data_IF_871002867320
#
_entry.id   IF_871002867320
#
_cell.length_a   1.000
_cell.length_b   1.000
_cell.length_c   1.000
_cell.angle_alpha   90.00
_cell.angle_beta   90.00
_cell.angle_gamma   90.00
#
_symmetry.space_group_name_H-M   'P 1'
#
loop_
_entity.id
_entity.type
_entity.pdbx_description
1 polymer ?
#
# COMPACT_ATOMS: atom_id res chain seq x y z
N UNK A 1 -4.76 -19.35 -5.25
CA UNK A 1 -5.16 -19.01 -6.19
C UNK A 1 -6.25 -17.72 -5.63
N UNK A 2 -5.58 -16.10 -5.41
CA UNK A 2 -6.72 -15.60 -4.85
C UNK A 2 -7.91 -15.11 -5.72
N UNK A 3 -8.79 -15.63 -5.80
CA UNK A 3 -9.87 -15.60 -6.74
C UNK A 3 -10.47 -14.20 -6.17
N UNK A 4 -10.40 -13.08 -7.25
CA UNK A 4 -11.35 -12.39 -6.54
C UNK A 4 -12.92 -12.31 -7.00
N UNK A 5 -13.79 -12.77 -6.36
CA UNK A 5 -15.17 -13.19 -6.51
C UNK A 5 -16.42 -12.09 -6.88
N UNK A 6 -16.61 -11.23 -7.52
CA UNK A 6 -17.39 -10.11 -6.91
C UNK A 6 -19.02 -10.92 -6.57
N UNK A 7 -19.13 -9.95 -5.59
CA UNK A 7 -20.11 -10.11 -4.79
C UNK A 7 -21.83 -8.72 -5.35
N UNK A 8 -22.45 -8.58 -6.31
CA UNK A 8 -23.31 -7.86 -6.36
C UNK A 8 -24.04 -7.28 -4.75
N UNK A 9 -24.18 -6.31 -4.95
CA UNK A 9 -25.46 -5.87 -4.18
C UNK A 9 -25.87 -4.24 -4.92
N UNK A 10 -27.29 -3.94 -5.14
CA UNK A 10 -28.14 -3.18 -5.63
C UNK A 10 -28.17 -1.83 -4.96
N UNK A 11 -26.97 -0.85 -5.92
CA UNK A 11 -28.13 0.46 -5.83
C UNK A 11 -26.26 1.31 -6.50
N UNK A 12 -26.70 1.76 -7.52
CA UNK A 12 -25.84 3.20 -7.74
C UNK A 12 -24.43 2.40 -7.84
N UNK A 13 -23.89 1.21 -8.77
CA UNK A 13 -22.27 0.82 -8.89
C UNK A 13 -21.20 0.95 -7.88
N UNK A 14 -21.48 0.90 -6.72
CA UNK A 14 -20.33 0.77 -5.56
C UNK A 14 -20.93 -1.08 -5.56
N UNK A 15 -19.76 -1.76 -6.22
CA UNK A 15 -19.46 -3.42 -6.12
C UNK A 15 -18.54 -3.81 -4.94
N UNK A 16 -18.65 -4.97 -4.61
CA UNK A 16 -18.18 -5.55 -3.66
C UNK A 16 -17.27 -6.59 -3.99
N UNK A 17 -15.88 -6.42 -3.74
CA UNK A 17 -14.70 -7.33 -4.14
C UNK A 17 -14.07 -8.23 -2.82
N UNK A 18 -13.74 -9.05 -3.10
CA UNK A 18 -13.07 -10.24 -2.27
C UNK A 18 -11.95 -10.47 -2.50
N UNK A 19 -10.74 -9.58 -1.71
CA UNK A 19 -9.07 -10.62 -1.50
C UNK A 19 -9.34 -11.59 -0.63
N UNK A 20 -8.33 -12.39 -0.64
CA UNK A 20 -7.89 -13.55 -0.01
C UNK A 20 -5.91 -13.42 -0.27
N UNK A 21 -5.97 -13.37 1.25
CA UNK A 21 -4.19 -13.43 0.97
C UNK A 21 -3.91 -13.39 2.88
N UNK A 22 -2.57 -14.86 2.45
CA UNK A 22 -2.41 -15.13 4.09
C UNK A 22 -3.17 -16.01 4.99
N UNK A 23 -4.25 -16.47 4.32
CA UNK A 23 -5.34 -16.78 5.58
C UNK A 23 -6.53 -16.37 5.54
N UNK A 24 -6.43 -14.39 5.24
CA UNK A 24 -7.44 -13.24 5.78
C UNK A 24 -8.59 -13.00 4.59
N UNK A 25 -9.44 -13.06 4.84
CA UNK A 25 -10.58 -12.80 3.68
C UNK A 25 -11.01 -11.30 4.06
N UNK A 26 -10.98 -10.45 3.07
CA UNK A 26 -11.47 -9.23 2.97
C UNK A 26 -12.64 -8.94 1.89
N UNK A 27 -13.54 -8.07 2.27
CA UNK A 27 -14.67 -7.77 0.89
C UNK A 27 -14.26 -6.07 1.65
N UNK A 28 -14.04 -5.56 0.09
CA UNK A 28 -13.69 -3.76 -0.11
C UNK A 28 -15.01 -3.53 -1.23
N UNK A 29 -15.89 -2.82 -0.70
CA UNK A 29 -16.72 -1.80 -1.81
C UNK A 29 -15.72 -0.97 -2.12
N UNK A 30 -15.92 -1.24 -3.61
CA UNK A 30 -15.16 -0.41 -4.91
C UNK A 30 -16.14 0.57 -6.02
N UNK A 31 -16.13 1.69 -6.58
CA UNK A 31 -16.69 2.42 -7.27
C UNK A 31 -16.13 2.55 -8.72
N UNK A 32 -15.75 1.90 -9.86
CA UNK A 32 -14.72 2.04 -11.05
C UNK A 32 -16.18 3.04 -11.73
N UNK A 33 -16.85 3.72 -11.64
CA UNK A 33 -18.00 4.31 -12.70
C UNK A 33 -17.45 6.09 -11.79
N UNK A 34 -16.80 6.18 -10.93
CA UNK A 34 -16.89 7.30 -10.27
C UNK A 34 -15.21 7.97 -10.91
N UNK A 35 -14.71 7.96 -11.51
CA UNK A 35 -13.56 8.25 -12.65
C UNK A 35 -12.58 8.61 -11.59
N UNK A 36 -12.36 8.29 -10.11
CA UNK A 36 -11.49 8.24 -9.58
C UNK A 36 -10.56 7.01 -9.22
N UNK A 37 -9.35 6.84 -9.46
CA UNK A 37 -8.56 5.91 -9.27
C UNK A 37 -8.17 5.58 -7.89
N UNK A 38 -8.68 6.41 -7.15
CA UNK A 38 -8.50 5.48 -4.97
C UNK A 38 -10.01 5.18 -5.10
N UNK A 39 -10.97 4.93 -5.92
CA UNK A 39 -12.34 4.06 -5.70
C UNK A 39 -12.12 2.61 -5.98
N UNK A 40 -11.10 2.40 -6.70
CA UNK A 40 -10.36 0.39 -7.10
C UNK A 40 -9.46 0.20 -6.45
N UNK A 41 -9.64 -1.20 -6.55
CA UNK A 41 -8.55 -1.92 -5.79
C UNK A 41 -8.23 -2.31 -7.10
N UNK A 42 -6.74 -2.63 -6.76
CA UNK A 42 -5.50 -2.23 -7.82
C UNK A 42 -4.60 -3.75 -7.10
N UNK A 43 -4.29 -4.28 -8.31
CA UNK A 43 -3.49 -5.27 -7.81
C UNK A 43 -2.43 -5.40 -6.87
N UNK A 44 -1.57 -4.25 -7.59
CA UNK A 44 -0.27 -4.05 -5.99
C UNK A 44 -0.83 -4.14 -4.92
N UNK A 45 -1.57 -4.07 -4.67
CA UNK A 45 -2.00 -3.75 -2.99
C UNK A 45 -2.26 -5.03 -2.51
N UNK A 46 -2.57 -6.34 -3.00
CA UNK A 46 -2.70 -7.93 -3.10
C UNK A 46 -1.49 -8.37 -2.84
N UNK A 47 -0.17 -7.57 -3.66
CA UNK A 47 0.72 -8.08 -4.12
C UNK A 47 2.02 -8.02 -2.68
N UNK A 48 1.61 -6.27 -2.36
CA UNK A 48 2.09 -5.76 -1.49
C UNK A 48 1.88 -6.11 -0.33
N UNK A 49 0.82 -6.92 0.01
CA UNK A 49 -0.34 -7.32 1.77
C UNK A 49 0.58 -9.11 1.14
N UNK A 50 0.64 -9.76 0.45
CA UNK A 50 1.37 -11.23 0.29
C UNK A 50 3.15 -10.99 0.90
N UNK A 51 3.48 -10.12 -0.40
CA UNK A 51 5.12 -9.29 -0.06
C UNK A 51 4.80 -9.63 1.60
N UNK A 52 4.89 -9.16 2.16
CA UNK A 52 4.66 -8.33 3.77
C UNK A 52 4.22 -9.41 4.60
N UNK A 53 2.58 -10.45 4.12
CA UNK A 53 2.38 -11.80 5.47
C UNK A 53 2.90 -12.81 5.17
N UNK A 54 3.43 -13.01 3.66
CA UNK A 54 3.98 -14.66 3.59
C UNK A 54 5.12 -14.40 3.37
N UNK A 55 5.72 -13.01 4.12
CA UNK A 55 7.48 -13.42 4.05
C UNK A 55 7.92 -13.84 5.11
N UNK A 56 9.35 -13.32 5.06
CA UNK A 56 10.33 -13.72 6.48
C UNK A 56 10.03 -13.06 7.89
N UNK A 57 10.16 -13.43 8.97
CA UNK A 57 9.97 -12.75 10.06
C UNK A 57 10.49 -11.47 10.15
N UNK A 58 11.32 -10.92 9.49
CA UNK A 58 12.12 -9.39 9.52
C UNK A 58 10.92 -8.60 9.03
N UNK A 59 10.00 -9.43 7.99
CA UNK A 59 8.68 -8.60 7.63
C UNK A 59 6.97 -7.95 8.89
N UNK A 60 7.24 -9.64 9.80
CA UNK A 60 6.51 -9.42 10.71
C UNK A 60 5.67 -8.31 11.06
N UNK A 61 4.25 -7.91 10.67
CA UNK A 61 3.24 -6.54 11.17
C UNK A 61 3.04 -6.97 11.99
N UNK A 62 2.98 -8.15 13.04
CA UNK A 62 1.93 -8.28 14.37
C UNK A 62 2.23 -7.48 15.23
N UNK A 63 1.57 -6.80 15.68
CA UNK A 63 2.25 -5.96 16.83
C UNK A 63 2.76 -4.66 16.43
N UNK A 64 3.36 -4.12 14.99
CA UNK A 64 3.65 -3.49 14.47
C UNK A 64 2.65 -2.35 13.99
N UNK A 65 3.44 -1.11 14.20
CA UNK A 65 2.63 0.71 13.75
C UNK A 65 2.68 0.49 12.28
N UNK A 66 1.80 0.95 11.28
CA UNK A 66 1.88 0.70 9.72
C UNK A 66 1.31 2.23 9.78
N UNK A 67 1.45 3.03 8.82
CA UNK A 67 1.19 3.91 8.12
C UNK A 67 0.93 3.90 6.44
N UNK A 68 -0.02 3.47 5.70
CA UNK A 68 -0.71 3.13 4.71
C UNK A 68 -0.56 4.60 3.90
N UNK A 69 -0.25 4.92 2.81
CA UNK A 69 0.11 6.59 2.21
C UNK A 69 -0.85 6.11 0.69
N UNK A 70 -2.09 7.01 0.16
CA UNK A 70 -2.64 6.59 -0.90
C UNK A 70 -3.32 5.53 -0.73
N UNK A 71 -4.00 4.83 0.25
CA UNK A 71 -4.52 3.81 0.69
C UNK A 71 -5.63 3.42 -0.48
N UNK A 72 -6.10 4.28 -1.20
CA UNK A 72 -7.51 3.82 -1.76
C UNK A 72 -8.57 3.18 -1.52
N UNK A 73 -8.92 2.08 -1.64
CA UNK A 73 -9.85 1.48 -0.85
C UNK A 73 -9.72 0.96 0.58
N UNK A 74 -8.70 0.97 0.80
CA UNK A 74 -7.69 0.50 2.05
C UNK A 74 -7.27 -0.90 1.93
N UNK A 75 -7.28 -1.56 0.66
CA UNK A 75 -6.63 -2.94 0.57
C UNK A 75 -5.36 -3.99 1.17
N UNK A 76 -4.59 -2.80 0.85
CA UNK A 76 -3.45 -3.57 2.10
C UNK A 76 -3.32 -3.62 3.11
N UNK A 77 -3.34 -1.93 3.56
CA UNK A 77 -3.56 -1.90 5.05
C UNK A 77 -4.52 -2.46 5.63
N UNK A 78 -5.62 -2.64 5.25
CA UNK A 78 -7.04 -3.60 6.16
C UNK A 78 -6.46 -4.85 6.35
N UNK A 79 -5.86 -5.65 5.52
CA UNK A 79 -4.91 -6.96 5.26
C UNK A 79 -3.82 -6.82 6.21
N UNK A 80 -3.14 -5.54 6.34
CA UNK A 80 -1.99 -5.56 7.34
C UNK A 80 -2.64 -5.76 8.79
N UNK A 81 -3.78 -4.61 8.81
CA UNK A 81 -4.50 -5.11 10.16
C UNK A 81 -5.22 -5.96 10.96
N UNK A 82 -5.88 -7.16 10.02
CA UNK A 82 -6.13 -8.35 10.03
C UNK A 82 -5.53 -9.34 11.04
N UNK A 83 -4.28 -9.16 10.38
CA UNK A 83 -3.08 -9.58 10.15
C UNK A 83 -1.92 -9.15 11.57
N UNK A 84 -3.18 -8.49 12.53
CA UNK A 84 -2.50 -7.77 13.73
C UNK A 84 -1.67 -6.35 13.92
N UNK A 85 -1.59 -6.10 12.93
CA UNK A 85 -0.76 -4.63 12.64
C UNK A 85 -1.71 -3.25 13.28
N UNK A 86 -1.04 -2.18 13.61
CA UNK A 86 -1.82 -1.25 13.76
C UNK A 86 -1.78 -0.38 13.15
N UNK A 87 -2.63 0.32 11.83
CA UNK A 87 -2.95 0.32 11.02
C UNK A 87 -3.50 1.76 10.84
N UNK A 88 -2.78 3.07 10.57
CA UNK A 88 -3.22 4.13 10.21
C UNK A 88 -3.22 4.61 8.47
N UNK A 89 -4.53 4.59 7.55
CA UNK A 89 -5.47 4.73 6.14
C UNK A 89 -4.81 6.30 5.94
N UNK A 90 -4.65 6.82 4.90
CA UNK A 90 -3.90 8.16 4.53
C UNK A 90 -4.48 8.29 3.12
N UNK A 91 -5.29 9.17 2.65
CA UNK A 91 -5.34 9.18 1.36
C UNK A 91 -6.22 10.95 1.28
N UNK A 92 -6.44 11.24 -0.30
CA UNK A 92 -7.10 12.81 -0.86
C UNK A 92 -8.49 12.62 0.32
N UNK A 93 -8.71 14.27 0.53
CA UNK A 93 -10.03 13.97 1.27
C UNK A 93 -11.65 13.34 0.47
N UNK A 94 -11.21 13.52 -1.15
CA UNK A 94 -11.82 12.74 -2.08
C UNK A 94 -12.26 11.27 -1.85
N UNK A 95 -11.15 10.65 -1.58
CA UNK A 95 -11.08 9.06 -1.34
C UNK A 95 -11.78 8.99 -0.08
N UNK A 96 -11.32 9.81 0.96
CA UNK A 96 -11.09 9.19 2.46
C UNK A 96 -13.08 8.68 2.52
N UNK A 97 -14.09 9.45 2.25
CA UNK A 97 -15.39 8.57 2.17
C UNK A 97 -15.40 7.02 2.48
N UNK A 98 -14.77 6.47 1.34
CA UNK A 98 -14.98 5.33 0.49
C UNK A 98 -14.14 4.47 1.36
N UNK A 99 -12.94 5.07 1.88
CA UNK A 99 -12.09 4.67 2.51
C UNK A 99 -12.27 3.56 4.13
N UNK A 100 -13.16 5.49 4.62
CA UNK A 100 -13.90 4.98 5.68
C UNK A 100 -14.84 3.77 5.99
N UNK A 101 -15.50 3.97 4.93
CA UNK A 101 -16.72 2.64 4.55
C UNK A 101 -15.95 1.56 5.02
N UNK A 102 -14.82 1.26 4.20
CA UNK A 102 -14.06 -0.22 4.06
C UNK A 102 -13.49 -0.46 5.50
N UNK A 103 -12.74 1.01 6.21
CA UNK A 103 -11.89 0.76 7.27
C UNK A 103 -12.72 0.41 8.76
N UNK A 104 -14.27 1.06 8.82
CA UNK A 104 -15.15 0.54 9.78
C UNK A 104 -15.58 -0.75 9.93
N UNK A 105 -14.92 -1.79 9.17
CA UNK A 105 -15.87 -2.82 9.18
C UNK A 105 -14.03 -3.74 9.85
N UNK A 106 -12.85 -3.27 10.22
CA UNK A 106 -11.83 -3.11 10.81
C UNK A 106 -11.21 -2.45 11.83
N UNK A 107 -11.78 -2.62 12.70
CA UNK A 107 -10.83 -1.86 13.84
C UNK A 107 -9.92 -1.14 14.28
N UNK A 108 -9.44 -0.35 14.50
CA UNK A 108 -7.76 -0.36 15.23
C UNK A 108 -7.55 1.44 15.64
N UNK A 109 -7.01 1.44 16.61
CA UNK A 109 -6.47 2.76 17.11
C UNK A 109 -5.22 3.24 16.75
N UNK A 110 -5.09 4.30 16.31
CA UNK A 110 -3.13 4.56 15.78
C UNK A 110 -2.86 5.35 17.34
N UNK A 111 -2.09 5.34 17.93
CA UNK A 111 -1.21 6.26 18.58
C UNK A 111 0.15 6.84 18.18
N UNK A 112 0.36 8.14 18.14
CA UNK A 112 1.11 9.72 17.81
C UNK A 112 2.61 8.43 18.57
N UNK A 113 2.82 8.32 17.96
CA UNK A 113 4.41 7.43 17.57
C UNK A 113 5.00 7.22 16.08
N UNK A 114 5.99 7.22 15.82
CA UNK A 114 6.70 7.14 14.88
C UNK A 114 6.13 5.59 14.17
N UNK A 115 5.76 5.54 12.59
CA UNK A 115 5.80 3.91 12.28
C UNK A 115 6.89 3.45 12.31
N UNK A 116 6.52 1.69 12.44
CA UNK A 116 7.40 0.90 11.79
C UNK A 116 7.71 0.84 10.47
N UNK A 117 6.74 0.55 9.80
CA UNK A 117 6.50 0.60 8.39
C UNK A 117 5.19 1.40 7.74
N UNK A 118 6.26 2.38 6.97
CA UNK A 118 4.70 3.26 5.89
C UNK A 118 4.97 2.29 4.91
N UNK A 119 3.74 2.30 4.44
CA UNK A 119 3.34 1.13 3.10
C UNK A 119 2.50 1.59 2.16
N UNK A 120 2.88 1.99 0.83
CA UNK A 120 1.78 2.78 -0.34
C UNK A 120 1.86 1.49 -1.68
N UNK A 121 0.50 1.17 -2.15
CA UNK A 121 0.58 -0.13 -3.57
C UNK A 121 0.21 1.28 -4.53
N UNK A 122 0.70 1.26 -5.53
CA UNK A 122 0.39 1.56 -6.81
C UNK A 122 -0.16 3.50 -6.36
N UNK A 123 0.81 4.30 -5.91
CA UNK A 123 1.23 5.18 -5.30
C UNK A 123 1.54 6.84 -6.32
N UNK A 124 2.28 5.93 -7.20
CA UNK A 124 2.63 6.64 -8.39
C UNK A 124 2.55 6.68 -9.97
N UNK A 125 1.74 7.46 -10.71
CA UNK A 125 0.79 7.52 -11.45
C UNK A 125 1.51 8.89 -12.39
N UNK A 126 1.57 9.90 -11.85
CA UNK A 126 2.57 11.39 -12.47
C UNK A 126 3.86 11.47 -11.87
N UNK A 127 4.54 11.87 -12.74
CA UNK A 127 5.92 12.63 -12.14
C UNK A 127 5.76 13.45 -11.28
N UNK A 128 4.88 14.67 -11.26
CA UNK A 128 4.24 16.19 -10.51
C UNK A 128 3.89 15.21 -9.18
N UNK A 129 3.82 13.95 -8.74
CA UNK A 129 3.25 13.35 -7.60
C UNK A 129 4.54 12.98 -7.13
N UNK A 130 5.71 12.71 -7.75
CA UNK A 130 7.15 11.89 -6.83
C UNK A 130 7.50 12.99 -5.88
N UNK A 131 7.85 14.32 -5.77
CA UNK A 131 8.54 14.98 -5.10
C UNK A 131 7.19 15.59 -3.44
N UNK A 132 5.78 15.39 -3.65
CA UNK A 132 4.88 15.29 -2.64
C UNK A 132 5.07 13.89 -1.37
N UNK A 133 4.82 12.96 -2.28
CA UNK A 133 5.06 11.72 -1.74
C UNK A 133 6.08 11.22 -1.00
N UNK A 134 7.19 11.71 -1.71
CA UNK A 134 8.55 11.51 -0.95
C UNK A 134 8.80 11.92 0.27
N UNK A 135 8.37 14.06 0.18
CA UNK A 135 8.64 14.68 1.27
C UNK A 135 7.23 13.93 2.65
N UNK A 136 6.22 13.37 2.32
CA UNK A 136 5.14 12.99 2.88
C UNK A 136 5.92 11.67 3.73
N UNK A 137 6.26 10.61 2.81
CA UNK A 137 6.70 9.74 3.29
C UNK A 137 8.07 9.80 4.57
N UNK A 138 9.20 11.07 4.12
CA UNK A 138 10.21 11.38 5.09
C UNK A 138 9.48 11.87 5.90
N UNK A 139 8.66 12.61 5.86
CA UNK A 139 8.17 13.05 7.27
C UNK A 139 7.84 12.46 8.24
N UNK A 140 7.51 11.18 7.95
CA UNK A 140 6.57 10.55 8.97
C UNK A 140 7.49 9.38 9.12
N UNK A 141 8.79 9.33 8.73
CA UNK A 141 10.06 8.60 9.30
C UNK A 141 10.59 8.72 9.91
N UNK A 142 10.92 7.67 11.19
CA UNK A 142 11.77 7.84 12.10
C UNK A 142 12.75 7.41 11.90
N UNK A 143 14.04 7.18 13.17
CA UNK A 143 15.35 6.18 12.49
C UNK A 143 15.46 4.79 12.61
N UNK A 144 13.83 4.12 12.52
CA UNK A 144 14.33 2.98 12.45
C UNK A 144 13.07 2.34 11.30
N UNK A 145 12.19 3.59 10.82
CA UNK A 145 10.79 3.14 9.95
C UNK A 145 11.72 3.06 8.50
N UNK A 146 11.05 2.00 7.73
CA UNK A 146 11.18 1.33 6.56
C UNK A 146 9.98 1.76 6.02
N UNK A 147 10.24 2.74 4.33
CA UNK A 147 9.03 3.15 3.94
C UNK A 147 9.16 1.81 2.65
N UNK A 148 7.87 0.91 2.48
CA UNK A 148 7.70 -0.31 1.15
C UNK A 148 6.70 -0.02 0.32
N UNK A 149 7.31 0.76 -0.85
CA UNK A 149 6.28 1.30 -1.66
C UNK A 149 6.70 -0.17 -2.77
N UNK A 150 5.54 -0.38 -3.25
CA UNK A 150 5.10 -1.46 -4.09
C UNK A 150 4.02 -0.61 -5.68
N UNK A 151 4.77 -0.95 -6.74
CA UNK A 151 4.06 -0.20 -7.76
C UNK A 151 4.48 -0.51 -8.99
N UNK A 152 3.25 -1.08 -10.01
CA UNK A 152 3.42 -1.14 -11.72
C UNK A 152 4.28 -0.09 -12.66
N UNK A 153 5.00 -0.78 -13.05
CA UNK A 153 5.94 0.24 -14.00
C UNK A 153 5.37 0.01 -15.17
N UNK A 154 4.61 1.34 -15.29
CA UNK A 154 3.88 1.74 -16.50
C UNK A 154 4.05 2.74 -17.58
N UNK A 155 5.11 3.49 -16.87
CA UNK A 155 6.03 4.58 -17.80
C UNK A 155 7.76 4.56 -17.38
N UNK A 156 8.56 4.03 -18.41
CA UNK A 156 9.96 3.66 -17.50
C UNK A 156 10.68 5.63 -17.54
N UNK A 157 10.04 6.73 -17.65
CA UNK A 157 10.97 8.01 -17.38
C UNK A 157 10.25 8.13 -16.22
N UNK A 158 9.33 7.74 -15.57
CA UNK A 158 8.43 7.96 -14.82
C UNK A 158 9.20 7.43 -13.79
N UNK A 159 8.89 5.75 -13.94
CA UNK A 159 10.44 4.96 -13.10
C UNK A 159 11.80 5.16 -12.61
N UNK A 160 12.11 5.96 -13.81
CA UNK A 160 13.48 6.19 -13.61
C UNK A 160 13.60 7.48 -12.80
N UNK A 161 12.77 8.85 -12.80
CA UNK A 161 12.94 9.74 -12.19
C UNK A 161 12.43 9.15 -10.63
N UNK A 162 11.50 8.60 -10.64
CA UNK A 162 11.11 8.22 -8.98
C UNK A 162 12.42 7.13 -8.76
N UNK A 163 12.84 6.66 -9.17
CA UNK A 163 13.95 5.46 -8.45
C UNK A 163 14.90 6.72 -8.11
N UNK A 164 15.27 7.67 -9.62
CA UNK A 164 16.58 8.92 -8.62
C UNK A 164 15.94 9.58 -7.45
N UNK A 165 14.64 10.29 -7.71
CA UNK A 165 14.74 10.90 -6.68
C UNK A 165 14.76 10.53 -5.27
N UNK A 166 13.86 8.66 -4.92
CA UNK A 166 14.38 7.61 -4.02
C UNK A 166 15.62 8.13 -3.74
N UNK A 167 16.81 7.45 -4.27
CA UNK A 167 18.12 7.72 -4.12
C UNK A 167 18.88 8.84 -3.86
N UNK A 168 18.40 10.37 -4.31
CA UNK A 168 19.11 11.18 -3.72
C UNK A 168 18.37 11.83 -1.72
N UNK A 169 17.30 10.79 -1.34
CA UNK A 169 16.95 10.69 -0.22
C UNK A 169 17.11 10.08 0.53
N UNK A 170 16.79 8.93 0.03
CA UNK A 170 17.20 6.93 0.64
C UNK A 170 17.72 6.62 0.46
N UNK A 171 18.38 5.72 1.27
CA UNK A 171 18.58 4.67 1.10
C UNK A 171 17.71 3.44 0.41
N UNK A 172 18.08 3.07 -0.44
CA UNK A 172 17.42 2.68 -1.61
C UNK A 172 17.35 0.80 -1.61
N UNK A 173 16.55 -0.04 -1.43
CA UNK A 173 16.50 -1.36 -1.78
C UNK A 173 15.49 -1.99 -2.62
N UNK A 174 15.58 -2.18 -4.18
CA UNK A 174 14.76 -2.85 -4.86
C UNK A 174 14.63 -4.31 -3.93
N UNK A 175 13.31 -4.74 -4.21
CA UNK A 175 13.25 -6.46 -4.10
C UNK A 175 13.49 -7.30 -4.87
N UNK A 176 14.49 -7.96 -4.37
CA UNK A 176 14.61 -9.26 -6.03
C UNK A 176 13.27 -9.74 -6.08
N UNK A 177 13.27 -10.18 -7.60
CA UNK A 177 12.33 -11.02 -7.86
C UNK A 177 11.88 -12.20 -7.04
N UNK A 178 13.14 -12.97 -6.70
CA UNK A 178 12.67 -14.30 -6.06
C UNK A 178 12.22 -14.00 -4.81
N UNK A 179 12.01 -12.61 -4.06
CA UNK A 179 11.19 -12.40 -2.81
C UNK A 179 10.32 -11.79 -2.78
N UNK A 180 9.71 -11.66 -4.21
CA UNK A 180 8.45 -10.69 -4.93
C UNK A 180 7.69 -12.37 -5.09
N UNK A 181 6.33 -11.86 -4.70
CA UNK A 181 4.86 -13.13 -5.06
C UNK A 181 4.86 -13.75 -6.38
N UNK A 182 5.01 -15.16 -6.79
CA UNK A 182 5.43 -15.85 -7.92
C UNK A 182 4.14 -14.96 -8.90
N UNK A 183 3.09 -15.15 -8.75
CA UNK A 183 2.23 -14.45 -9.38
C UNK A 183 2.51 -12.73 -9.97
N UNK A 184 3.14 -12.06 -9.28
CA UNK A 184 3.24 -10.86 -9.43
C UNK A 184 3.79 -10.70 -10.64
N UNK A 185 3.37 -9.87 -11.78
CA UNK A 185 3.66 -9.45 -13.04
C UNK A 185 5.18 -8.87 -13.12
N UNK A 186 6.22 -9.32 -14.55
CA UNK A 186 7.62 -8.77 -14.52
C UNK A 186 7.26 -6.79 -14.25
N UNK A 187 6.35 -6.27 -14.55
CA UNK A 187 6.48 -4.89 -14.60
C UNK A 187 5.88 -4.60 -13.17
N UNK A 188 5.76 -5.07 -12.10
CA UNK A 188 5.38 -5.15 -10.83
C UNK A 188 6.80 -4.99 -10.25
N UNK A 189 7.17 -3.74 -8.96
CA UNK A 189 8.53 -3.45 -8.19
C UNK A 189 7.84 -3.32 -6.98
N UNK A 190 8.89 -4.09 -5.63
CA UNK A 190 8.99 -3.10 -4.60
C UNK A 190 10.06 -2.14 -4.18
N UNK A 191 10.24 -1.21 -3.70
CA UNK A 191 10.91 -0.44 -3.02
C UNK A 191 11.59 -0.19 -1.75
N UNK A 192 12.05 -0.91 -0.86
CA UNK A 192 12.03 -0.41 0.14
C UNK A 192 12.92 0.62 1.03
N UNK A 193 12.78 1.68 1.09
CA UNK A 193 13.30 3.14 1.71
C UNK A 193 13.68 2.99 2.99
N UNK A 194 15.06 3.65 3.49
CA UNK A 194 15.29 4.17 4.94
C UNK A 194 15.74 5.42 4.31
N UNK A 195 15.80 6.23 6.00
CA UNK A 195 16.42 7.56 6.19
C UNK A 195 18.22 7.39 5.75
N UNK A 196 18.96 8.14 5.42
CA UNK A 196 20.08 8.05 5.06
C UNK A 196 20.45 8.53 6.65
N UNK A 197 21.39 8.11 6.98
CA UNK A 197 22.08 7.78 7.97
C UNK A 197 23.11 9.29 8.26
N UNK A 198 22.47 10.84 8.79
CA UNK A 198 24.17 11.42 8.98
C UNK A 198 24.82 11.05 9.65
N UNK A 199 25.91 11.37 9.12
CA UNK A 199 27.18 11.09 9.57
C UNK A 199 27.88 12.43 10.29
#
# INVERSE_FOLDING_TARGET
MAGVTPVELQTGETRSVRLEVAGHSLALAQDPSSGNHGHVVWDAAGDLAKYLLEGSKRRDVRGKRVVEVGSGTGAAGLLLAMAGATVALTDLPSVVPLLAANAARVLGSARQLWPHFIVGSDVLYAESLIDPLLRGVESLMGPSTVAILANERRCEDTFDAFVRACKDRFRVRAVPRKQMPPEAPESMYILELRLKRHR
#
